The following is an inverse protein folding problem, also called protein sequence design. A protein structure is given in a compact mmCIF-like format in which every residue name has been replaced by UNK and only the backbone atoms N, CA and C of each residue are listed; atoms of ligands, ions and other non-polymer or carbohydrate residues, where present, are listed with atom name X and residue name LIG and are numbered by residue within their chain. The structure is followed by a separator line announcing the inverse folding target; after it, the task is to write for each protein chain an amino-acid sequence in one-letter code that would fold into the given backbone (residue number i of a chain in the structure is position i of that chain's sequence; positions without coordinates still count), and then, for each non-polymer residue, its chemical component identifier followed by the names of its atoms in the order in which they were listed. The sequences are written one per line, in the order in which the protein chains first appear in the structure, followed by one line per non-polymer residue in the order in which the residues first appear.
data_IF_496187244385
#
_entry.id   IF_496187244385
#
_cell.length_a   1.000
_cell.length_b   1.000
_cell.length_c   1.000
_cell.angle_alpha   90.00
_cell.angle_beta   90.00
_cell.angle_gamma   90.00
#
_symmetry.space_group_name_H-M   'P 1'
#
loop_
_entity.id
_entity.type
_entity.pdbx_description
1 polymer ?
#
# COMPACT_ATOMS: atom_id res chain seq x y z
N UNK A 1 -1.72 -4.51 21.26
CA UNK A 1 -2.78 -4.70 21.11
C UNK A 1 -3.66 -3.27 20.02
N UNK A 2 -3.42 -3.58 18.54
CA UNK A 2 -3.60 -2.45 17.85
C UNK A 2 -5.50 -1.77 17.92
N UNK A 3 -5.21 -0.74 18.49
CA UNK A 3 -6.70 -0.42 18.16
C UNK A 3 -6.62 0.59 17.06
N UNK A 4 -7.57 0.04 16.05
CA UNK A 4 -8.28 0.44 14.59
C UNK A 4 -9.26 1.75 15.41
N UNK A 5 -8.87 2.80 15.07
CA UNK A 5 -9.80 4.30 15.00
C UNK A 5 -10.71 3.93 14.20
N UNK A 6 -11.96 3.78 14.28
CA UNK A 6 -12.61 4.18 12.72
C UNK A 6 -12.51 5.65 12.24
N UNK A 7 -12.37 6.21 11.23
CA UNK A 7 -11.84 6.84 10.35
C UNK A 7 -13.78 7.76 10.82
N UNK A 8 -14.85 7.14 10.39
CA UNK A 8 -16.37 8.00 10.91
C UNK A 8 -15.88 8.43 12.35
N UNK A 9 -15.51 7.71 13.04
CA UNK A 9 -15.49 8.32 14.52
C UNK A 9 -14.83 9.61 14.77
N UNK A 10 -13.71 9.66 13.67
CA UNK A 10 -12.64 10.76 13.83
C UNK A 10 -13.77 11.50 13.13
N UNK A 11 -14.25 11.98 11.69
CA UNK A 11 -14.63 12.53 10.86
C UNK A 11 -16.25 13.25 12.73
N UNK A 12 -16.83 12.87 12.77
CA UNK A 12 -17.91 12.87 13.60
C UNK A 12 -17.03 13.93 14.79
N UNK A 13 -15.94 13.46 15.46
CA UNK A 13 -15.59 14.51 16.23
C UNK A 13 -15.01 15.80 15.58
N UNK A 14 -14.32 15.75 14.24
CA UNK A 14 -14.08 17.24 13.73
C UNK A 14 -15.16 17.58 13.70
N UNK A 15 -16.51 17.16 13.49
CA UNK A 15 -17.72 18.28 13.24
C UNK A 15 -18.04 18.55 14.40
N UNK A 16 -18.25 17.54 15.40
CA UNK A 16 -18.54 18.28 16.75
C UNK A 16 -17.76 19.22 17.16
N UNK A 17 -16.31 19.29 17.01
CA UNK A 17 -15.71 20.94 17.25
C UNK A 17 -15.83 21.65 16.30
N UNK A 18 -15.77 21.15 14.93
CA UNK A 18 -16.04 22.77 14.22
C UNK A 18 -17.45 23.23 14.66
N UNK A 19 -18.62 22.67 15.02
CA UNK A 19 -19.99 23.43 15.24
C UNK A 19 -20.22 23.74 17.07
N UNK A 20 -19.35 23.66 17.93
CA UNK A 20 -18.78 24.07 19.12
C UNK A 20 -18.03 25.45 18.81
N UNK A 21 -17.21 25.76 17.87
CA UNK A 21 -16.63 26.66 17.35
C UNK A 21 -17.41 27.32 16.34
N UNK A 22 -18.36 27.44 15.60
CA UNK A 22 -19.29 28.21 14.72
C UNK A 22 -18.63 28.42 13.79
N UNK A 23 -17.62 27.39 12.71
CA UNK A 23 -16.68 27.54 12.15
C UNK A 23 -17.47 27.03 10.93
N UNK A 24 -18.52 25.98 10.66
CA UNK A 24 -19.39 26.23 9.72
C UNK A 24 -18.58 23.81 9.43
N UNK A 25 -19.50 23.86 8.40
CA UNK A 25 -19.90 22.13 8.06
C UNK A 25 -18.28 22.14 7.27
N UNK A 26 -17.69 20.82 7.29
CA UNK A 26 -16.61 20.24 6.24
C UNK A 26 -17.51 18.95 5.95
N UNK A 27 -17.18 18.90 4.71
CA UNK A 27 -17.59 18.02 3.79
C UNK A 27 -16.84 16.70 4.14
N UNK A 28 -17.27 15.09 3.56
CA UNK A 28 -16.81 13.86 4.08
C UNK A 28 -15.44 14.27 2.95
N UNK A 29 -15.41 14.88 1.55
CA UNK A 29 -14.37 14.96 0.26
C UNK A 29 -13.61 15.48 1.54
N UNK A 30 -13.31 16.80 1.73
CA UNK A 30 -12.88 18.04 2.65
C UNK A 30 -11.69 17.17 3.53
N UNK A 31 -12.51 16.39 4.26
CA UNK A 31 -12.31 15.72 5.61
C UNK A 31 -11.08 14.68 5.25
N UNK A 32 -11.28 13.93 4.02
CA UNK A 32 -10.35 12.82 3.19
C UNK A 32 -9.06 13.60 2.89
N UNK A 33 -9.24 14.60 1.91
CA UNK A 33 -8.48 15.63 1.48
C UNK A 33 -7.39 16.07 2.57
N UNK A 34 -7.74 16.86 3.80
CA UNK A 34 -7.07 16.81 4.78
C UNK A 34 -6.48 15.31 5.64
N UNK A 35 -7.11 15.25 5.70
CA UNK A 35 -6.50 13.87 6.87
C UNK A 35 -5.64 13.13 5.86
N UNK A 36 -5.71 12.79 4.63
CA UNK A 36 -4.67 12.33 3.85
C UNK A 36 -3.43 13.27 3.80
N UNK A 37 -3.15 14.36 3.64
CA UNK A 37 -2.63 15.49 4.22
C UNK A 37 -2.01 15.67 5.75
N UNK A 38 -2.68 15.13 6.34
CA UNK A 38 -2.35 15.26 7.96
C UNK A 38 -1.29 14.29 7.74
N UNK A 39 -1.27 13.17 7.68
CA UNK A 39 -1.12 11.83 7.12
C UNK A 39 0.49 11.97 7.05
N UNK A 40 0.49 12.37 5.61
CA UNK A 40 2.12 12.81 5.21
C UNK A 40 2.34 13.66 5.85
N UNK A 41 2.27 14.63 6.80
CA UNK A 41 2.81 15.35 7.58
C UNK A 41 3.12 14.52 8.74
N UNK A 42 2.52 14.04 9.18
CA UNK A 42 2.69 12.95 10.10
C UNK A 42 3.99 12.08 10.48
N UNK A 43 3.97 11.44 9.11
CA UNK A 43 4.67 10.79 8.45
C UNK A 43 6.11 11.42 8.37
N UNK A 44 6.41 12.01 7.41
CA UNK A 44 7.53 13.13 6.90
C UNK A 44 8.08 13.66 9.06
N UNK A 45 7.41 14.04 9.51
CA UNK A 45 7.57 13.96 10.81
C UNK A 45 8.75 13.35 11.41
N UNK A 46 7.43 11.88 11.33
CA UNK A 46 8.74 10.78 12.22
C UNK A 46 9.73 10.26 11.12
N UNK A 47 9.72 10.70 10.31
CA UNK A 47 10.66 10.12 9.07
C UNK A 47 12.10 11.25 9.35
N UNK A 48 11.70 12.34 9.71
CA UNK A 48 13.00 13.31 10.04
C UNK A 48 13.71 13.30 11.10
N UNK A 49 12.52 13.39 12.39
CA UNK A 49 12.89 12.47 14.08
C UNK A 49 14.04 11.54 13.50
N UNK A 50 13.54 10.06 13.10
CA UNK A 50 14.73 8.69 12.76
C UNK A 50 15.56 9.33 12.11
N UNK A 51 15.62 10.40 10.94
CA UNK A 51 17.25 10.70 10.86
C UNK A 51 17.96 11.36 11.16
N UNK A 52 17.24 12.21 12.17
CA UNK A 52 18.01 13.04 13.40
C UNK A 52 18.54 12.17 13.98
N UNK A 53 18.06 11.15 14.72
CA UNK A 53 18.50 10.41 15.76
C UNK A 53 19.25 9.51 15.26
N UNK A 54 19.32 8.76 14.29
CA UNK A 54 20.27 8.20 13.36
C UNK A 54 21.88 8.91 13.47
N UNK A 55 21.69 10.16 13.14
CA UNK A 55 22.69 11.23 13.11
C UNK A 55 23.37 11.55 14.27
N UNK A 56 22.47 11.44 15.63
CA UNK A 56 23.44 11.92 16.89
C UNK A 56 24.37 11.08 17.42
N UNK A 57 25.62 11.39 17.33
CA UNK A 57 26.64 9.84 18.16
C UNK A 57 25.85 9.22 19.50
N UNK A 58 26.24 8.12 19.22
CA UNK A 58 25.63 7.00 20.65
C UNK A 58 26.42 7.44 21.30
N UNK A 59 26.00 8.35 22.48
CA UNK A 59 26.66 8.03 23.86
C UNK A 59 25.97 7.37 25.22
N UNK A 60 24.72 7.27 25.16
CA UNK A 60 24.13 6.76 25.72
C UNK A 60 23.37 5.40 25.41
N UNK A 61 22.92 4.24 26.62
CA UNK A 61 21.65 3.12 26.22
C UNK A 61 20.55 3.48 26.02
N UNK A 62 19.92 4.76 26.12
CA UNK A 62 18.65 5.42 26.03
C UNK A 62 18.66 5.95 24.23
N UNK A 63 19.61 5.36 23.74
CA UNK A 63 19.24 6.20 21.92
C UNK A 63 18.84 4.48 21.38
N UNK A 64 18.78 3.19 22.07
CA UNK A 64 18.67 2.12 20.98
C UNK A 64 17.19 2.21 20.65
N UNK A 65 16.72 2.75 22.23
CA UNK A 65 15.25 2.78 22.73
C UNK A 65 14.33 3.66 21.50
N UNK A 66 15.16 4.90 21.17
CA UNK A 66 14.52 6.24 20.75
C UNK A 66 14.74 5.27 19.20
N UNK A 67 15.39 4.89 18.96
CA UNK A 67 15.62 4.61 17.27
C UNK A 67 14.30 3.41 16.91
N UNK A 68 14.56 2.41 17.70
CA UNK A 68 13.42 1.61 17.99
C UNK A 68 11.67 1.56 18.12
N UNK A 69 11.69 2.95 18.71
CA UNK A 69 10.03 3.58 19.33
C UNK A 69 10.10 4.11 18.09
N UNK A 70 10.72 5.14 17.11
CA UNK A 70 10.21 5.76 15.79
C UNK A 70 10.05 5.02 14.64
N UNK A 71 10.74 3.44 14.55
CA UNK A 71 10.43 2.62 13.71
C UNK A 71 9.26 2.04 13.93
N UNK A 72 8.90 1.49 15.34
CA UNK A 72 7.67 1.51 15.16
C UNK A 72 6.42 2.74 15.14
N UNK A 73 6.54 3.29 15.07
CA UNK A 73 5.82 4.46 14.83
C UNK A 73 5.78 4.30 13.25
N UNK A 74 6.67 4.70 12.90
CA UNK A 74 6.92 4.29 11.28
C UNK A 74 6.08 2.72 10.59
N UNK A 75 6.42 2.17 11.11
CA UNK A 75 5.80 0.80 10.49
C UNK A 75 4.33 0.76 10.37
N UNK A 76 3.89 1.43 11.11
CA UNK A 76 2.20 1.98 10.52
C UNK A 76 2.04 2.09 9.01
N UNK A 77 3.19 3.14 8.63
CA UNK A 77 3.09 3.39 6.95
C UNK A 77 3.76 2.18 5.95
N UNK A 78 4.08 1.63 6.62
CA UNK A 78 5.10 0.38 5.99
C UNK A 78 4.23 -0.28 5.01
N UNK A 79 4.44 -0.29 3.73
CA UNK A 79 3.49 -1.60 3.00
C UNK A 79 4.77 -2.03 1.90
N UNK A 80 4.28 -3.37 1.53
CA UNK A 80 5.11 -4.07 0.54
C UNK A 80 4.15 -4.35 -0.35
N UNK A 81 4.91 -4.67 -1.62
CA UNK A 81 4.81 -5.18 -3.07
C UNK A 81 5.46 -5.57 -3.53
N UNK A 82 5.34 -6.43 -4.85
CA UNK A 82 5.88 -7.10 -5.63
C UNK A 82 6.20 -5.97 -6.75
N UNK A 83 7.38 -5.66 -7.52
CA UNK A 83 8.19 -5.21 -8.36
C UNK A 83 8.24 -5.92 -9.38
N UNK A 84 7.30 -5.42 -10.32
CA UNK A 84 6.88 -6.13 -11.66
C UNK A 84 8.02 -6.00 -12.96
N UNK A 85 8.42 -7.13 -13.12
CA UNK A 85 9.80 -7.02 -14.55
C UNK A 85 9.26 -7.15 -16.01
N UNK A 86 9.41 -5.53 -16.41
CA UNK A 86 9.29 -5.08 -17.61
C UNK A 86 10.37 -4.42 -18.47
N UNK A 87 11.02 -4.56 -19.61
CA UNK A 87 12.34 -3.95 -20.25
C UNK A 87 13.18 -3.80 -19.63
N UNK A 88 13.10 -4.85 -18.90
CA UNK A 88 14.52 -5.19 -18.38
C UNK A 88 15.14 -4.00 -17.25
N UNK A 89 13.94 -3.56 -16.27
CA UNK A 89 13.72 -2.77 -15.54
C UNK A 89 12.41 -3.61 -14.26
N UNK A 90 13.17 -3.21 -13.11
CA UNK A 90 11.53 -3.19 -12.24
C UNK A 90 10.70 -2.00 -11.68
N UNK A 91 9.63 -2.27 -11.98
CA UNK A 91 8.45 -1.15 -11.91
C UNK A 91 8.00 -1.37 -10.30
N UNK A 92 7.91 -0.24 -9.60
CA UNK A 92 7.22 0.08 -8.58
C UNK A 92 5.77 -0.49 -8.41
N UNK A 93 5.71 -0.71 -7.42
CA UNK A 93 3.61 -0.94 -7.57
C UNK A 93 2.80 -0.43 -7.81
N UNK A 94 3.21 1.13 -7.42
CA UNK A 94 2.55 2.66 -7.68
C UNK A 94 2.54 2.58 -9.21
N UNK A 95 3.23 2.05 -9.70
CA UNK A 95 2.86 2.62 -11.27
C UNK A 95 1.58 1.62 -12.32
N UNK A 96 0.55 2.17 -11.75
CA UNK A 96 -0.57 0.94 -12.65
C UNK A 96 -0.26 2.01 -13.84
N UNK A 97 -0.21 1.35 -14.70
CA UNK A 97 -0.30 1.53 -16.28
C UNK A 97 -1.81 2.61 -16.19
N UNK A 98 -2.02 3.93 -16.21
CA UNK A 98 -3.14 4.03 -16.34
C UNK A 98 -3.56 4.51 -14.56
N UNK A 99 -3.33 5.91 -14.35
CA UNK A 99 -3.49 6.78 -13.54
C UNK A 99 -5.54 6.70 -12.87
N UNK A 100 -5.21 5.62 -11.69
CA UNK A 100 -6.86 5.74 -11.27
C UNK A 100 -7.16 4.62 -10.88
N UNK A 101 -8.26 4.92 -9.81
CA UNK A 101 -9.43 4.05 -9.72
C UNK A 101 -9.35 2.61 -10.95
N UNK A 102 -9.29 1.52 -10.95
CA UNK A 102 -10.18 0.34 -11.48
C UNK A 102 -11.33 -0.22 -11.56
N UNK A 103 -12.19 -0.27 -12.16
CA UNK A 103 -13.91 -0.69 -11.86
C UNK A 103 -13.96 -1.53 -12.61
N UNK A 104 -14.67 -2.70 -11.91
CA UNK A 104 -15.77 -4.09 -12.75
C UNK A 104 -16.72 -4.01 -11.85
N UNK A 105 -18.01 -3.77 -12.63
CA UNK A 105 -19.42 -4.37 -12.36
C UNK A 105 -20.05 -5.23 -12.90
N UNK A 106 -20.18 -6.55 -12.06
CA UNK A 106 -20.79 -7.98 -12.14
C UNK A 106 -21.91 -7.86 -11.40
N UNK A 107 -23.01 -7.84 -12.76
CA UNK A 107 -24.46 -8.06 -12.28
C UNK A 107 -24.73 -9.41 -12.42
N UNK A 108 -25.34 -10.31 -10.82
CA UNK A 108 -25.50 -11.53 -11.02
C UNK A 108 -26.88 -11.74 -12.21
N UNK A 109 -26.39 -12.46 -13.10
CA UNK A 109 -27.01 -12.77 -14.54
C UNK A 109 -29.07 -13.25 -13.41
N UNK A 110 -29.95 -12.66 -13.90
CA UNK A 110 -31.28 -13.01 -13.88
C UNK A 110 -31.71 -14.41 -13.16
N UNK A 111 -30.69 -15.74 -13.41
CA UNK A 111 -31.01 -16.88 -12.98
C UNK A 111 -31.49 -16.79 -11.75
N UNK A 112 -32.41 -17.79 -11.50
CA UNK A 112 -33.12 -18.32 -10.20
C UNK A 112 -32.29 -19.05 -8.86
N UNK A 113 -31.22 -18.85 -9.02
CA UNK A 113 -29.56 -18.67 -7.95
C UNK A 113 -28.77 -18.20 -8.39
N UNK A 114 -28.73 -17.13 -6.76
CA UNK A 114 -27.22 -16.55 -6.91
C UNK A 114 -26.52 -17.03 -6.81
N UNK A 115 -25.02 -16.58 -7.13
CA UNK A 115 -23.83 -18.09 -6.58
C UNK A 115 -22.98 -17.22 -5.97
N UNK A 116 -22.21 -17.71 -5.16
CA UNK A 116 -21.42 -17.76 -3.91
C UNK A 116 -20.05 -16.99 -4.65
N UNK A 117 -19.77 -17.45 -6.11
CA UNK A 117 -18.04 -17.04 -6.63
C UNK A 117 -18.93 -16.34 -8.08
N UNK A 118 -17.99 -15.10 -8.12
CA UNK A 118 -17.87 -14.78 -9.49
C UNK A 118 -16.81 -14.02 -10.03
N UNK A 119 -16.54 -13.85 -11.24
CA UNK A 119 -15.51 -14.38 -12.00
C UNK A 119 -15.50 -12.66 -12.30
N UNK A 120 -14.21 -11.92 -11.95
CA UNK A 120 -13.73 -10.64 -11.92
C UNK A 120 -13.32 -10.35 -13.30
N UNK A 121 -13.85 -9.85 -14.34
CA UNK A 121 -13.51 -9.19 -15.81
C UNK A 121 -13.19 -8.10 -15.24
N UNK A 122 -12.34 -7.73 -16.46
CA UNK A 122 -11.53 -6.54 -16.95
C UNK A 122 -10.43 -6.10 -16.01
N UNK A 123 -10.21 -6.58 -15.35
CA UNK A 123 -8.93 -6.44 -13.96
C UNK A 123 -7.74 -7.64 -14.05
N UNK A 124 -6.97 -7.55 -13.90
CA UNK A 124 -5.93 -8.66 -13.77
C UNK A 124 -5.83 -9.22 -12.61
N UNK A 125 -5.43 -10.34 -12.15
CA UNK A 125 -5.00 -10.92 -10.67
C UNK A 125 -4.00 -10.23 -10.15
N UNK A 126 -2.82 -9.90 -11.11
CA UNK A 126 -1.88 -9.13 -10.57
C UNK A 126 -2.47 -7.55 -10.05
N UNK A 127 -3.08 -7.29 -10.52
CA UNK A 127 -3.46 -5.99 -10.31
C UNK A 127 -4.71 -6.01 -8.93
N UNK A 128 -5.01 -7.01 -9.04
CA UNK A 128 -5.95 -7.22 -7.69
C UNK A 128 -4.77 -7.26 -6.03
N UNK A 129 -3.41 -8.33 -6.60
CA UNK A 129 -3.00 -8.45 -5.87
C UNK A 129 -2.11 -7.22 -5.13
N UNK A 130 -2.44 -6.40 -6.08
CA UNK A 130 -1.10 -5.45 -5.69
C UNK A 130 -1.75 -3.56 -5.27
N UNK A 131 -3.07 -4.29 -5.72
CA UNK A 131 -3.90 -2.85 -5.25
C UNK A 131 -5.00 -2.87 -3.69
N UNK A 132 -5.39 -2.22 -3.36
CA UNK A 132 -6.54 -1.86 -2.52
C UNK A 132 -7.56 -2.65 -3.27
N UNK A 133 -8.53 -3.22 -2.63
CA UNK A 133 -9.72 -3.67 -3.51
C UNK A 133 -11.30 -3.21 -2.19
N UNK A 134 -11.81 -2.86 -2.72
CA UNK A 134 -13.28 -2.55 -2.05
C UNK A 134 -14.48 -3.40 -3.06
N UNK A 135 -15.30 -4.14 -1.91
CA UNK A 135 -16.33 -4.64 -2.78
C UNK A 135 -17.26 -4.09 -2.53
N UNK A 136 -18.74 -4.08 -3.56
CA UNK A 136 -20.30 -3.27 -2.67
C UNK A 136 -20.84 -3.93 -3.75
N UNK A 137 -22.01 -4.00 -2.83
CA UNK A 137 -23.38 -4.92 -3.52
C UNK A 137 -24.31 -4.23 -2.91
N UNK A 138 -24.92 -3.60 -4.10
CA UNK A 138 -25.90 -2.76 -3.96
C UNK A 138 -25.41 -1.41 -3.58
N UNK A 139 -24.74 -0.62 -3.92
CA UNK A 139 -23.95 -0.12 -3.44
C UNK A 139 -23.20 0.41 -1.81
N UNK A 140 -23.42 -0.62 -0.92
CA UNK A 140 -23.19 -0.63 0.22
C UNK A 140 -21.89 -1.50 0.41
N UNK A 141 -20.79 -0.95 0.71
CA UNK A 141 -19.21 -1.52 1.04
C UNK A 141 -19.61 -2.83 1.96
N UNK A 142 -18.70 -3.67 1.29
CA UNK A 142 -18.60 -5.41 2.01
C UNK A 142 -17.64 -4.60 3.17
N UNK A 143 -18.05 -5.67 4.02
CA UNK A 143 -16.63 -5.94 5.28
C UNK A 143 -15.65 -7.06 4.95
N UNK A 144 -13.94 -6.97 5.16
CA UNK A 144 -13.45 -7.82 4.42
C UNK A 144 -13.36 -9.61 4.71
N UNK A 145 -14.05 -9.72 5.86
CA UNK A 145 -14.96 -10.81 6.34
C UNK A 145 -15.89 -11.35 5.65
N UNK A 146 -16.93 -10.75 4.96
CA UNK A 146 -17.84 -11.14 3.93
C UNK A 146 -17.82 -11.65 2.57
N UNK A 147 -16.46 -11.42 2.30
CA UNK A 147 -16.10 -12.05 0.78
C UNK A 147 -14.34 -12.41 0.96
N UNK A 148 -13.99 -13.15 -0.14
CA UNK A 148 -12.22 -13.47 -0.39
C UNK A 148 -12.04 -13.17 -1.71
N UNK A 149 -11.25 -13.17 -2.22
CA UNK A 149 -10.48 -12.65 -3.39
C UNK A 149 -9.20 -13.57 -3.80
N UNK A 150 -9.32 -14.78 -4.55
CA UNK A 150 -8.33 -15.25 -5.17
C UNK A 150 -8.04 -15.33 -6.80
N UNK A 151 -6.87 -14.87 -6.97
CA UNK A 151 -6.89 -13.90 -8.50
C UNK A 151 -7.94 -13.75 -9.03
N UNK A 152 -9.03 -13.85 -9.99
CA UNK A 152 -9.87 -13.17 -10.57
C UNK A 152 -11.01 -13.43 -10.23
N UNK A 153 -10.98 -14.64 -8.69
CA UNK A 153 -12.68 -14.72 -8.24
C UNK A 153 -12.94 -14.01 -7.05
N UNK A 154 -13.64 -13.57 -6.84
CA UNK A 154 -14.59 -12.74 -5.86
C UNK A 154 -15.58 -13.74 -5.17
N UNK A 155 -15.77 -14.60 -4.43
CA UNK A 155 -16.35 -15.47 -3.12
C UNK A 155 -16.65 -14.73 -1.86
N UNK A 156 -18.06 -15.06 -1.71
CA UNK A 156 -18.58 -14.21 -0.74
C UNK A 156 -18.69 -15.34 0.67
N UNK A 157 -18.64 -14.93 1.58
CA UNK A 157 -19.28 -15.65 2.81
C UNK A 157 -20.55 -15.75 2.37
N UNK A 158 -21.64 -15.04 2.19
CA UNK A 158 -23.25 -15.08 1.99
C UNK A 158 -23.28 -15.16 0.98
N UNK A 159 -24.37 -15.49 0.64
CA UNK A 159 -25.02 -15.32 -1.35
C UNK A 159 -25.65 -13.97 -1.38
N UNK A 160 -25.27 -13.27 -2.25
CA UNK A 160 -25.71 -12.11 -2.58
C UNK A 160 -27.10 -12.09 -3.31
N UNK A 161 -28.27 -11.31 -2.88
CA UNK A 161 -29.63 -11.49 -3.57
C UNK A 161 -29.33 -11.18 -4.61
N UNK A 162 -30.14 -11.99 -6.10
CA UNK A 162 -30.26 -11.94 -7.22
C UNK A 162 -30.62 -10.44 -7.76
N UNK A 163 -30.29 -10.34 -8.99
CA UNK A 163 -30.16 -8.50 -9.29
C UNK A 163 -29.31 -7.90 -8.82
N UNK A 164 -29.05 -7.76 -7.76
CA UNK A 164 -28.23 -6.41 -7.10
C UNK A 164 -26.65 -6.47 -7.74
N UNK A 165 -26.60 -5.40 -7.98
CA UNK A 165 -25.11 -5.40 -8.68
C UNK A 165 -24.26 -5.23 -8.07
N UNK A 166 -22.72 -5.84 -8.21
CA UNK A 166 -21.66 -6.15 -7.33
C UNK A 166 -20.90 -5.12 -8.19
N UNK A 167 -19.96 -4.43 -7.33
CA UNK A 167 -19.14 -3.43 -8.16
C UNK A 167 -17.82 -3.55 -7.22
N UNK A 168 -16.74 -3.92 -7.87
CA UNK A 168 -15.30 -4.03 -7.09
C UNK A 168 -14.72 -2.91 -7.45
N UNK A 169 -14.02 -2.06 -6.62
CA UNK A 169 -13.06 -0.90 -7.38
C UNK A 169 -11.88 -1.44 -6.48
N UNK A 170 -10.46 -1.27 -7.37
CA UNK A 170 -9.53 -1.64 -7.30
C UNK A 170 -8.74 -0.35 -7.29
N UNK A 171 -7.74 0.16 -6.54
CA UNK A 171 -7.03 1.11 -5.98
C UNK A 171 -5.52 0.83 -6.10
N UNK A 172 -4.85 1.49 -6.94
CA UNK A 172 -3.11 1.29 -7.04
C UNK A 172 -2.78 1.94 -5.61
N UNK A 173 -1.82 0.48 -4.93
CA UNK A 173 -1.27 1.23 -3.92
C UNK A 173 0.12 2.49 -4.12
N UNK A 174 -0.25 3.11 -3.76
CA UNK A 174 1.01 4.51 -4.19
C UNK A 174 2.08 4.15 -2.83
N UNK A 175 3.14 4.37 -3.17
CA UNK A 175 4.26 4.01 -2.80
C UNK A 175 5.26 5.16 -2.68
N UNK A 176 5.02 6.08 -1.61
CA UNK A 176 5.56 7.25 -1.36
C UNK A 176 7.43 7.71 -1.49
N UNK A 177 7.14 6.65 -0.60
CA UNK A 177 8.95 6.67 -0.40
C UNK A 177 9.55 4.74 -0.32
N UNK A 178 10.32 4.30 -0.93
CA UNK A 178 11.02 3.00 -1.24
C UNK A 178 11.84 2.89 0.24
N UNK A 179 11.55 2.21 1.22
CA UNK A 179 12.16 1.40 2.48
C UNK A 179 13.10 0.62 1.69
N UNK A 180 13.26 -0.53 1.76
CA UNK A 180 14.03 -1.56 1.41
C UNK A 180 13.66 -2.53 0.39
N UNK A 181 14.37 -3.39 -0.54
CA UNK A 181 14.06 -4.08 -1.74
C UNK A 181 14.57 -5.43 -1.50
N UNK A 182 13.75 -6.35 -1.18
CA UNK A 182 14.21 -7.70 -1.05
C UNK A 182 13.99 -8.73 -2.08
N UNK A 183 15.14 -9.36 -2.88
CA UNK A 183 14.91 -10.32 -3.68
C UNK A 183 15.09 -11.39 -2.80
N UNK A 184 13.63 -12.40 -3.59
CA UNK A 184 13.69 -13.51 -3.23
C UNK A 184 13.55 -14.80 -4.23
N UNK A 185 15.04 -15.79 -3.97
CA UNK A 185 15.45 -16.60 -4.76
C UNK A 185 14.43 -18.23 -4.08
N UNK A 186 13.75 -18.32 -4.65
CA UNK A 186 13.28 -20.16 -3.42
C UNK A 186 13.12 -19.74 -2.22
N UNK A 187 13.90 -20.28 -1.30
CA UNK A 187 13.26 -20.23 -0.24
C UNK A 187 14.10 -18.98 0.22
N UNK A 188 15.01 -18.25 -0.05
CA UNK A 188 16.10 -17.10 0.41
C UNK A 188 15.48 -16.19 0.23
N UNK A 189 15.35 -14.86 1.22
CA UNK A 189 15.11 -13.81 1.13
C UNK A 189 16.22 -13.05 1.71
N UNK A 190 16.71 -11.96 0.86
CA UNK A 190 17.68 -11.09 0.86
C UNK A 190 17.62 -9.66 0.53
N UNK A 191 18.08 -8.79 1.44
CA UNK A 191 17.63 -7.58 1.18
C UNK A 191 18.86 -6.98 0.17
N UNK A 192 18.42 -6.09 -0.57
CA UNK A 192 19.42 -5.62 -1.31
C UNK A 192 20.33 -4.55 -1.11
N UNK A 193 21.49 -4.44 -1.07
CA UNK A 193 21.90 -2.81 -0.99
C UNK A 193 22.03 -2.38 -2.34
N UNK A 194 21.75 -0.71 -1.72
CA UNK A 194 21.29 0.48 -2.68
C UNK A 194 22.71 0.99 -3.45
N UNK A 195 23.12 1.10 -4.29
CA UNK A 195 24.14 1.73 -4.72
C UNK A 195 23.69 2.95 -5.58
N UNK A 196 24.62 3.53 -6.20
CA UNK A 196 24.52 5.13 -6.68
C UNK A 196 25.25 4.63 -8.16
N UNK A 197 24.61 4.97 -8.85
CA UNK A 197 25.35 5.04 -10.63
C UNK A 197 26.90 4.79 -10.87
N UNK A 198 27.76 4.97 -10.21
CA UNK A 198 29.31 5.70 -10.02
C UNK A 198 29.25 4.64 -9.47
N UNK A 199 28.99 4.00 -8.37
CA UNK A 199 29.39 2.99 -7.72
C UNK A 199 29.21 1.62 -8.35
N UNK A 200 28.17 1.33 -9.19
CA UNK A 200 27.45 0.31 -9.90
C UNK A 200 28.77 0.16 -11.11
N UNK A 201 29.70 1.15 -11.50
CA UNK A 201 30.66 1.01 -12.75
C UNK A 201 31.52 0.69 -12.15
N UNK A 202 32.27 0.93 -11.06
CA UNK A 202 33.33 0.84 -10.21
C UNK A 202 33.24 -0.82 -10.04
N UNK A 203 31.90 -1.07 -9.34
CA UNK A 203 31.65 -2.83 -8.80
C UNK A 203 31.59 -3.54 -10.37
N UNK A 204 31.27 -2.98 -11.54
CA UNK A 204 31.27 -3.50 -12.48
C UNK A 204 32.88 -3.58 -13.17
N UNK A 205 33.59 -3.21 -13.09
CA UNK A 205 34.80 -2.79 -13.33
C UNK A 205 35.72 -4.44 -13.06
N UNK A 206 35.50 -5.12 -11.78
CA UNK A 206 35.93 -5.80 -11.42
C UNK A 206 35.28 -6.94 -11.21
N UNK A 207 35.98 -8.30 -11.61
CA UNK A 207 35.33 -9.72 -11.78
C UNK A 207 34.85 -10.01 -10.09
N UNK A 208 35.78 -9.60 -8.99
CA UNK A 208 35.69 -10.35 -7.82
C UNK A 208 34.45 -9.26 -7.32
N UNK A 209 33.94 -8.05 -7.75
CA UNK A 209 33.40 -6.95 -7.06
C UNK A 209 31.88 -7.10 -8.10
N UNK A 210 31.76 -7.63 -9.43
CA UNK A 210 30.65 -7.60 -9.99
C UNK A 210 29.74 -8.03 -9.03
N UNK A 211 28.55 -7.84 -9.30
CA UNK A 211 27.18 -7.80 -8.29
C UNK A 211 26.40 -9.69 -9.30
N UNK A 212 26.05 -10.37 -8.31
CA UNK A 212 25.98 -12.05 -8.70
C UNK A 212 24.33 -12.22 -7.92
N UNK A 213 24.07 -13.21 -8.15
CA UNK A 213 22.92 -13.50 -7.43
C UNK A 213 23.37 -14.30 -5.74
N UNK A 214 24.17 -14.13 -5.13
CA UNK A 214 24.78 -14.29 -4.46
C UNK A 214 24.66 -12.83 -3.54
N UNK A 215 25.07 -11.78 -3.79
CA UNK A 215 25.59 -10.39 -3.94
C UNK A 215 24.28 -9.58 -4.29
N UNK A 216 23.64 -9.42 -4.57
CA UNK A 216 22.16 -8.71 -5.48
C UNK A 216 22.63 -7.21 -5.10
N UNK A 217 23.00 -6.87 -5.77
CA UNK A 217 22.41 -4.48 -5.34
C UNK A 217 21.33 -4.18 -5.99
N UNK A 218 20.89 -3.16 -5.91
CA UNK A 218 19.87 -2.29 -6.91
C UNK A 218 20.02 -0.76 -7.11
N UNK A 219 19.72 -0.36 -8.27
CA UNK A 219 19.83 1.01 -8.49
C UNK A 219 18.63 1.48 -8.59
N UNK A 220 18.41 2.71 -7.91
CA UNK A 220 17.19 3.00 -7.61
C UNK A 220 17.18 4.63 -8.38
N UNK A 221 16.37 4.60 -9.53
CA UNK A 221 16.57 6.02 -10.73
C UNK A 221 15.16 6.12 -11.09
N UNK A 222 14.12 7.16 -11.25
CA UNK A 222 13.42 7.56 -11.92
C UNK A 222 11.70 6.78 -11.72
N UNK A 223 11.77 6.25 -10.05
CA UNK A 223 11.08 5.28 -10.02
C UNK A 223 11.17 4.08 -10.20
N UNK A 224 12.02 3.70 -10.53
CA UNK A 224 12.52 2.37 -11.37
C UNK A 224 13.78 1.66 -10.47
N UNK A 225 14.16 0.15 -10.80
CA UNK A 225 15.02 -0.68 -10.07
C UNK A 225 15.21 -1.01 -11.22
#
# INVERSE_FOLDING_TARGET
MKMAINVNTVYQTVLLILNKEQRGYMTPVEFNKTGTQSQLEIFETYFDSLNQQIRIPQTNEDYADRVVNLDEKISIFKTSGNASYQNSLFNIPSQFSGSGKQQTTTTPANTTAATLSYTINGITAAQIADGVTNVYVNEVLLSEFEYSISGTVLTFASQPIAGNPILLDVYPKEFYRLGSVIYTAGLKQQELERVSRSELYHLNASNLTKPSTTYPIYLYENNKL
#
